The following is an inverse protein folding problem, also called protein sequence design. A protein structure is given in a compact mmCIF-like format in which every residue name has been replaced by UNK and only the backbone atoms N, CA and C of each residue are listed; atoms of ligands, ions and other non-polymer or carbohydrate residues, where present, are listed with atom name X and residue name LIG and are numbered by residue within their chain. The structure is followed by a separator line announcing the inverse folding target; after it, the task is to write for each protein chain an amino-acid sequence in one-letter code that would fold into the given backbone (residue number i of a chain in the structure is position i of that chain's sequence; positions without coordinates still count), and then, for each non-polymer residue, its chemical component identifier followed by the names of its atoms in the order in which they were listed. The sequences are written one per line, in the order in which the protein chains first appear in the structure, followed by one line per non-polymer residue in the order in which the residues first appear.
data_IF_428446681162
#
_entry.id   IF_428446681162
#
_cell.length_a   1.000
_cell.length_b   1.000
_cell.length_c   1.000
_cell.angle_alpha   90.00
_cell.angle_beta   90.00
_cell.angle_gamma   90.00
#
_symmetry.space_group_name_H-M   'P 1'
#
loop_
_entity.id
_entity.type
_entity.pdbx_description
1 polymer ?
#
# COMPACT_ATOMS: atom_id res chain seq x y z
N UNK A 1 -10.15 -8.33 4.90
CA UNK A 1 -8.64 -8.80 3.98
C UNK A 1 -7.81 -7.53 3.85
N UNK A 2 -6.53 -7.61 3.65
CA UNK A 2 -5.70 -7.00 3.09
C UNK A 2 -4.84 -7.16 2.22
N UNK A 3 -4.26 -6.56 1.20
CA UNK A 3 -3.71 -6.92 -0.30
C UNK A 3 -2.96 -5.93 -0.17
N UNK A 4 -2.22 -5.82 -1.24
CA UNK A 4 -1.22 -5.17 -1.87
C UNK A 4 -1.22 -4.84 -3.38
N UNK A 5 -1.01 -4.05 -3.99
CA UNK A 5 -1.19 -4.00 -4.81
C UNK A 5 -0.49 -2.17 -6.57
N UNK A 6 0.63 -2.70 -7.23
CA UNK A 6 1.19 -1.80 -7.80
C UNK A 6 1.71 -2.05 -9.25
N UNK A 7 2.47 -1.55 -10.10
CA UNK A 7 2.83 -0.90 -10.50
C UNK A 7 4.35 -0.25 -10.90
N UNK A 8 5.18 -0.37 -11.74
CA UNK A 8 6.26 0.68 -11.82
C UNK A 8 5.93 1.72 -12.87
N UNK A 9 4.81 1.70 -13.43
CA UNK A 9 4.07 2.78 -14.66
C UNK A 9 2.70 2.23 -14.38
N UNK A 10 1.90 2.89 -15.70
CA UNK A 10 1.04 2.66 -15.91
C UNK A 10 0.38 1.31 -17.38
N UNK A 11 1.96 1.39 -17.78
CA UNK A 11 1.70 0.76 -18.84
C UNK A 11 2.56 -1.31 -18.55
N UNK A 12 2.93 -1.05 -16.76
CA UNK A 12 3.74 -2.53 -16.54
C UNK A 12 2.60 -3.23 -15.89
N UNK A 13 2.43 -4.54 -16.17
CA UNK A 13 1.94 -5.48 -15.61
C UNK A 13 1.58 -5.18 -13.72
N UNK A 14 0.63 -5.33 -13.28
CA UNK A 14 0.18 -5.24 -12.08
C UNK A 14 0.25 -6.47 -11.01
N UNK A 15 1.42 -6.05 -10.12
CA UNK A 15 1.68 -7.42 -9.23
C UNK A 15 0.32 -6.99 -8.11
N UNK A 16 0.17 -8.27 -7.51
CA UNK A 16 -0.93 -8.03 -6.64
C UNK A 16 -0.72 -9.45 -5.47
N UNK A 17 -0.48 -8.95 -4.16
CA UNK A 17 -0.65 -10.01 -3.33
C UNK A 17 -1.20 -9.90 -1.85
N UNK A 18 -2.34 -11.02 -1.41
CA UNK A 18 -3.11 -11.02 -0.51
C UNK A 18 -1.76 -10.55 1.30
N UNK A 19 -2.05 -9.71 2.28
CA UNK A 19 -1.17 -9.60 3.03
C UNK A 19 -1.55 -10.32 4.36
N UNK A 20 -0.79 -11.13 4.92
CA UNK A 20 -1.49 -11.67 6.48
C UNK A 20 -2.08 -11.03 7.48
N UNK A 21 -2.84 -11.39 7.94
CA UNK A 21 -3.20 -9.91 9.10
C UNK A 21 -2.48 -9.78 10.28
N UNK A 22 -1.38 -10.66 10.73
CA UNK A 22 -0.90 -11.23 11.63
C UNK A 22 0.12 -9.37 11.66
N UNK A 23 0.77 -9.29 10.26
CA UNK A 23 1.52 -8.02 9.68
C UNK A 23 0.55 -6.71 9.70
N UNK A 24 -0.50 -6.98 9.74
CA UNK A 24 -1.03 -5.38 9.81
C UNK A 24 -1.90 -4.73 10.66
N UNK A 25 -1.31 -3.48 11.01
CA UNK A 25 -1.93 -2.81 12.16
C UNK A 25 -2.06 -1.34 12.02
N UNK A 26 -2.94 -0.88 12.86
CA UNK A 26 -3.02 0.55 13.38
C UNK A 26 -2.35 1.15 13.75
N UNK A 27 -2.36 2.35 13.10
CA UNK A 27 -1.42 3.57 13.45
C UNK A 27 -1.64 4.40 14.59
N UNK A 28 -0.84 4.75 16.05
CA UNK A 28 0.58 4.30 15.82
C UNK A 28 0.66 2.90 16.55
N UNK A 29 1.67 2.32 15.84
CA UNK A 29 2.17 1.28 15.72
C UNK A 29 3.69 0.66 16.45
N UNK A 30 3.72 -0.17 17.44
CA UNK A 30 4.79 -0.90 17.67
C UNK A 30 5.65 -1.95 17.29
N UNK A 31 6.68 -1.91 16.44
CA UNK A 31 6.86 -2.48 15.67
C UNK A 31 7.98 -3.85 16.43
N UNK A 32 8.88 -3.24 16.89
CA UNK A 32 10.15 -3.37 18.34
C UNK A 32 10.29 -4.97 18.07
N UNK A 33 9.13 -5.69 18.53
CA UNK A 33 9.69 -6.95 18.64
C UNK A 33 8.94 -8.22 17.11
N UNK A 34 8.95 -7.03 15.99
CA UNK A 34 8.74 -8.31 14.68
C UNK A 34 10.01 -8.44 13.85
N UNK A 35 10.59 -9.62 13.67
CA UNK A 35 11.36 -10.14 13.67
C UNK A 35 11.36 -9.87 12.38
N UNK A 36 11.97 -8.47 11.72
CA UNK A 36 12.61 -7.77 10.65
C UNK A 36 14.11 -7.97 10.17
N UNK A 37 14.03 -8.36 9.00
CA UNK A 37 15.39 -8.66 8.24
C UNK A 37 16.20 -7.42 7.74
N UNK A 38 15.31 -6.87 6.93
CA UNK A 38 15.43 -5.68 6.16
C UNK A 38 13.81 -4.70 7.15
N UNK A 39 14.11 -3.60 6.59
CA UNK A 39 13.42 -2.26 7.01
C UNK A 39 13.07 -1.42 6.13
N UNK A 40 12.50 -1.47 4.78
CA UNK A 40 12.30 -0.57 3.52
C UNK A 40 10.98 0.57 3.86
N UNK A 41 11.03 1.47 3.76
CA UNK A 41 10.10 2.13 3.97
C UNK A 41 9.25 2.97 3.06
N UNK A 42 7.80 2.00 2.82
CA UNK A 42 6.84 2.84 1.67
C UNK A 42 6.08 3.36 2.28
N UNK A 43 5.71 4.71 2.07
CA UNK A 43 4.78 5.62 2.05
C UNK A 43 3.84 5.22 1.17
N UNK A 44 2.67 5.47 1.74
CA UNK A 44 1.64 5.03 0.62
C UNK A 44 -0.19 5.65 1.23
N UNK A 45 -0.69 5.00 0.12
CA UNK A 45 -1.92 5.54 0.49
C UNK A 45 -2.96 4.23 0.21
N UNK A 46 -3.45 4.13 1.57
CA UNK A 46 -4.56 2.64 1.40
C UNK A 46 -5.99 3.00 0.72
N UNK A 47 -6.75 2.33 0.37
CA UNK A 47 -8.03 2.63 -0.27
C UNK A 47 -9.14 1.60 0.39
N UNK A 48 -10.31 1.84 0.53
CA UNK A 48 -10.97 0.55 1.39
C UNK A 48 -12.30 0.49 0.51
N UNK A 49 -12.73 -0.43 -0.08
CA UNK A 49 -13.74 -1.04 -0.35
C UNK A 49 -15.37 -0.69 0.61
N UNK A 50 -16.29 0.18 -0.38
CA UNK A 50 -16.93 0.45 0.77
C UNK A 50 -18.74 -0.41 0.15
N UNK A 51 -18.56 -1.73 -0.52
CA UNK A 51 -19.66 -2.73 -0.81
C UNK A 51 -18.98 -3.82 -1.63
N UNK A 52 -19.70 -5.24 -1.62
CA UNK A 52 -19.37 -6.25 -1.67
C UNK A 52 -19.45 -5.83 -3.59
N UNK A 53 -18.16 -6.16 -4.38
CA UNK A 53 -17.59 -6.70 -5.98
C UNK A 53 -17.86 -7.48 -6.40
N UNK A 54 -18.70 -8.42 -7.06
CA UNK A 54 -18.78 -9.88 -7.60
C UNK A 54 -17.48 -9.82 -9.12
N UNK A 55 -17.25 -10.95 -9.24
CA UNK A 55 -16.51 -11.43 -10.70
C UNK A 55 -17.17 -10.82 -11.36
N UNK A 56 -18.44 -10.73 -11.82
CA UNK A 56 -18.73 -10.19 -12.82
C UNK A 56 -19.02 -8.48 -13.47
N UNK A 57 -18.84 -8.01 -11.75
CA UNK A 57 -18.75 -6.41 -11.58
C UNK A 57 -17.09 -6.25 -11.84
N UNK A 58 -16.37 -6.71 -11.53
CA UNK A 58 -15.03 -6.91 -11.44
C UNK A 58 -14.53 -6.73 -13.15
N UNK A 59 -14.94 -7.58 -13.70
CA UNK A 59 -14.61 -7.56 -15.18
C UNK A 59 -15.04 -6.76 -16.20
N UNK A 60 -15.66 -6.20 -15.51
CA UNK A 60 -16.38 -4.66 -16.74
C UNK A 60 -15.88 -3.42 -16.15
N UNK A 61 -15.56 -3.65 -14.93
CA UNK A 61 -15.11 -1.87 -14.49
C UNK A 61 -14.02 -0.86 -14.73
N UNK A 62 -14.59 0.27 -15.27
CA UNK A 62 -12.84 1.00 -15.51
C UNK A 62 -13.07 2.04 -14.03
N UNK A 63 -11.52 2.46 -14.23
CA UNK A 63 -10.73 3.31 -13.15
C UNK A 63 -12.24 4.45 -12.59
N UNK A 64 -12.91 4.81 -13.29
CA UNK A 64 -14.15 5.77 -12.57
C UNK A 64 -14.70 4.74 -12.45
N UNK A 65 -15.74 3.75 -12.48
CA UNK A 65 -16.53 2.91 -12.02
C UNK A 65 -15.79 2.41 -10.70
N UNK A 66 -14.54 1.66 -10.59
CA UNK A 66 -13.89 1.24 -9.52
C UNK A 66 -13.54 2.02 -8.38
N UNK A 67 -13.41 3.72 -8.54
CA UNK A 67 -13.42 4.63 -7.48
C UNK A 67 -14.29 4.30 -6.81
N UNK A 68 -15.55 4.55 -7.52
CA UNK A 68 -17.02 4.29 -7.02
C UNK A 68 -16.99 3.64 -6.22
N UNK A 69 -16.66 2.59 -5.77
CA UNK A 69 -16.83 1.15 -4.98
C UNK A 69 -15.78 1.36 -3.85
N UNK A 70 -15.12 2.37 -3.67
CA UNK A 70 -14.00 3.07 -2.26
C UNK A 70 -14.84 3.88 -1.29
N UNK A 71 -15.04 3.39 -0.56
CA UNK A 71 -15.71 4.73 1.02
C UNK A 71 -14.69 5.28 1.56
N UNK A 72 -13.20 4.77 1.61
CA UNK A 72 -12.34 5.56 2.79
C UNK A 72 -11.31 5.35 1.86
N UNK A 73 -9.92 6.18 2.14
CA UNK A 73 -8.96 5.99 1.99
C UNK A 73 -7.76 6.54 3.78
N UNK A 74 -6.62 6.35 3.86
CA UNK A 74 -5.88 6.34 5.17
C UNK A 74 -4.85 6.05 4.28
N UNK A 75 -3.73 6.85 4.96
CA UNK A 75 -2.48 6.87 5.12
C UNK A 75 -1.88 5.58 5.31
N UNK A 76 -0.93 5.16 4.28
CA UNK A 76 -0.25 3.71 5.45
C UNK A 76 1.06 3.62 4.69
N UNK A 77 1.79 2.55 5.89
CA UNK A 77 3.58 2.66 5.99
C UNK A 77 3.15 1.18 5.33
N UNK A 78 3.85 0.97 4.42
CA UNK A 78 4.36 -0.75 4.27
C UNK A 78 5.57 -0.87 4.94
N UNK A 79 6.17 -2.08 5.59
CA UNK A 79 7.37 -2.17 5.80
C UNK A 79 7.91 -3.21 5.09
N UNK A 80 8.63 -2.79 3.81
CA UNK A 80 9.26 -4.00 2.60
C UNK A 80 10.12 -5.11 3.51
N UNK A 81 10.48 -6.00 3.85
CA UNK A 81 11.19 -7.15 4.02
C UNK A 81 11.42 -7.93 3.17
N UNK A 82 13.07 -8.53 3.27
CA UNK A 82 13.41 -9.85 1.78
C UNK A 82 13.40 -10.90 3.11
N UNK A 83 12.65 -11.70 2.57
CA UNK A 83 13.15 -13.33 3.62
C UNK A 83 14.35 -14.13 2.24
N UNK A 84 14.31 -13.54 1.72
CA UNK A 84 15.40 -14.50 0.21
C UNK A 84 16.66 -13.60 0.31
N UNK A 85 17.92 -14.35 0.50
CA UNK A 85 19.45 -13.93 0.57
C UNK A 85 19.75 -12.95 -0.06
N UNK A 86 19.29 -12.77 -0.97
CA UNK A 86 19.20 -12.10 -2.42
C UNK A 86 18.56 -10.90 -2.26
N UNK A 87 17.93 -10.79 -1.22
CA UNK A 87 17.32 -9.29 -0.77
C UNK A 87 16.28 -8.77 -1.98
N UNK A 88 16.44 -7.49 -2.47
CA UNK A 88 15.88 -6.88 -3.41
C UNK A 88 16.36 -7.66 -5.08
N UNK A 89 17.27 -8.13 -4.98
CA UNK A 89 18.35 -8.63 -6.48
C UNK A 89 17.43 -10.54 -6.63
N UNK A 90 16.61 -10.87 -5.49
CA UNK A 90 15.94 -12.14 -5.60
C UNK A 90 15.18 -11.71 -7.07
N UNK A 91 14.35 -13.11 -7.52
CA UNK A 91 13.86 -13.13 -8.58
C UNK A 91 12.21 -12.62 -8.36
N UNK A 92 11.45 -12.08 -9.76
CA UNK A 92 10.56 -11.50 -8.89
C UNK A 92 9.69 -12.83 -8.93
N UNK A 93 9.72 -13.98 -9.21
CA UNK A 93 9.16 -15.20 -9.14
C UNK A 93 8.95 -15.33 -7.54
N UNK A 94 10.09 -14.94 -6.48
CA UNK A 94 10.29 -15.55 -5.57
C UNK A 94 9.68 -14.36 -4.71
N UNK A 95 9.72 -12.99 -5.07
CA UNK A 95 9.11 -11.90 -4.30
C UNK A 95 7.48 -12.18 -4.25
N UNK A 96 6.93 -12.77 -5.58
CA UNK A 96 5.63 -12.67 -5.52
C UNK A 96 5.13 -14.27 -4.90
N UNK A 97 5.78 -15.14 -4.33
CA UNK A 97 5.67 -16.49 -3.76
C UNK A 97 5.70 -16.12 -2.17
N UNK A 98 6.47 -14.41 -1.79
CA UNK A 98 6.65 -14.03 -0.30
C UNK A 98 5.79 -12.31 -0.21
N UNK A 99 4.79 -12.85 -1.04
CA UNK A 99 3.65 -11.60 -0.94
C UNK A 99 4.65 -10.23 -1.54
N UNK A 100 5.02 -10.21 -2.33
CA UNK A 100 5.94 -9.12 -3.05
C UNK A 100 6.82 -8.51 -1.93
N UNK A 101 7.36 -9.43 -0.75
CA UNK A 101 7.99 -8.88 -0.07
C UNK A 101 7.93 -8.23 0.73
N UNK A 102 6.47 -8.85 1.58
CA UNK A 102 6.05 -7.91 2.58
C UNK A 102 6.30 -8.19 3.85
N UNK A 103 6.77 -7.02 4.53
CA UNK A 103 7.17 -7.12 6.02
C UNK A 103 5.71 -6.69 7.21
N UNK A 104 5.46 -5.65 7.08
CA UNK A 104 4.16 -5.35 7.78
C UNK A 104 3.68 -4.04 7.39
N UNK A 105 2.02 -3.89 7.31
CA UNK A 105 1.50 -2.62 6.90
C UNK A 105 0.54 -1.93 8.36
N UNK A 106 1.01 -0.67 7.86
CA UNK A 106 0.64 0.06 9.65
C UNK A 106 -0.12 1.16 8.39
N UNK A 107 -1.58 1.05 9.26
CA UNK A 107 -2.65 2.09 8.60
C UNK A 107 -3.01 3.11 9.39
N UNK A 108 -3.35 4.13 8.84
CA UNK A 108 -3.44 5.92 9.82
C UNK A 108 -4.95 5.51 9.79
N UNK A 109 -5.37 6.62 10.35
CA UNK A 109 -7.32 6.86 10.54
C UNK A 109 -7.77 7.02 9.42
N UNK A 110 -8.57 6.57 9.33
CA UNK A 110 -9.38 6.65 7.65
C UNK A 110 -10.23 7.56 7.39
N UNK A 111 -10.00 8.32 6.68
CA UNK A 111 -11.23 9.18 6.15
C UNK A 111 -12.51 9.24 5.16
N UNK A 112 -13.31 9.86 4.54
CA UNK A 112 -14.34 9.47 3.23
C UNK A 112 -13.09 9.63 2.06
N UNK A 113 -13.51 8.55 0.92
CA UNK A 113 -12.71 8.75 0.37
C UNK A 113 -13.37 9.79 -1.00
N UNK A 114 -12.40 10.62 -1.52
CA UNK A 114 -12.09 11.63 -2.40
C UNK A 114 -11.60 11.83 -3.43
N UNK A 115 -12.03 12.33 -4.82
CA UNK A 115 -10.93 12.51 -5.70
C UNK A 115 -9.60 13.99 -5.55
N UNK A 116 -9.34 13.64 -5.57
CA UNK A 116 -7.80 14.70 -5.26
C UNK A 116 -7.20 14.79 -6.51
N UNK A 117 -6.10 16.19 -6.76
CA UNK A 117 -5.29 16.72 -7.84
C UNK A 117 -4.25 15.75 -7.30
N UNK A 118 -3.88 14.42 -7.44
CA UNK A 118 -2.90 13.46 -6.87
C UNK A 118 -1.46 13.98 -7.68
N UNK A 119 -1.37 14.81 -8.54
CA UNK A 119 0.02 15.36 -9.25
C UNK A 119 0.60 16.53 -8.16
N UNK A 120 -0.38 17.37 -7.60
CA UNK A 120 -0.11 18.16 -6.39
C UNK A 120 -0.03 17.66 -5.11
N UNK A 121 -0.48 16.58 -4.43
CA UNK A 121 -0.25 15.46 -3.25
C UNK A 121 1.14 15.65 -2.97
N UNK A 122 1.08 16.50 -1.52
CA UNK A 122 2.51 16.53 -0.72
C UNK A 122 2.37 14.86 0.17
N UNK A 123 3.77 14.16 0.29
CA UNK A 123 3.96 13.56 1.17
C UNK A 123 5.11 14.15 1.57
N UNK A 124 5.17 13.62 2.87
CA UNK A 124 6.63 14.08 3.85
C UNK A 124 6.74 12.34 4.59
N UNK A 125 8.01 12.39 4.65
CA UNK A 125 8.52 11.04 5.71
C UNK A 125 9.46 11.16 6.14
N UNK A 126 9.75 11.29 7.27
CA UNK A 126 10.55 10.67 8.79
C UNK A 126 11.14 9.35 8.82
N UNK A 127 12.46 9.31 9.09
CA UNK A 127 12.71 7.79 9.68
C UNK A 127 13.96 8.08 10.39
N UNK A 128 13.44 7.97 11.87
CA UNK A 128 14.60 8.33 12.85
C UNK A 128 15.31 9.22 12.89
N UNK A 129 16.40 9.63 12.57
CA UNK A 129 17.32 10.70 12.42
C UNK A 129 17.80 11.35 11.00
N UNK A 130 17.29 10.40 10.57
CA UNK A 130 17.50 10.81 8.73
C UNK A 130 16.78 12.19 8.38
N UNK A 131 17.37 12.83 7.46
CA UNK A 131 16.96 14.02 7.11
C UNK A 131 15.83 13.61 6.27
N UNK A 132 14.64 14.61 7.16
CA UNK A 132 12.94 14.71 6.65
C UNK A 132 12.87 14.35 5.00
N UNK A 133 12.41 13.87 4.13
CA UNK A 133 11.90 13.97 2.98
C UNK A 133 10.34 14.71 2.49
N UNK A 134 10.60 14.95 1.43
CA UNK A 134 9.37 15.70 0.92
C UNK A 134 8.86 15.10 -0.92
N UNK A 135 7.67 14.69 -0.89
CA UNK A 135 7.69 14.26 -2.27
C UNK A 135 6.10 14.77 -2.74
N UNK A 136 5.92 15.42 -4.25
CA UNK A 136 4.80 15.96 -4.24
C UNK A 136 4.26 15.35 -5.73
N UNK A 137 3.60 14.89 -6.18
CA UNK A 137 2.79 14.08 -7.18
C UNK A 137 3.71 12.65 -7.75
N UNK A 138 4.80 12.06 -6.31
CA UNK A 138 5.30 10.99 -7.00
C UNK A 138 4.66 9.67 -7.37
N UNK A 139 3.09 9.37 -6.67
CA UNK A 139 2.82 8.12 -6.99
C UNK A 139 2.97 7.85 -8.57
N UNK A 140 3.37 6.30 -8.65
CA UNK A 140 4.56 5.75 -9.88
C UNK A 140 2.75 5.64 -10.67
N UNK A 141 1.63 5.43 -10.67
CA UNK A 141 0.40 5.42 -11.28
C UNK A 141 -0.51 6.78 -11.40
N UNK A 142 0.64 7.90 -11.01
CA UNK A 142 -0.12 8.81 -10.98
C UNK A 142 -1.56 9.28 -9.93
N UNK A 143 -2.25 8.12 -10.03
CA UNK A 143 -3.52 8.17 -8.93
C UNK A 143 -3.37 6.60 -8.50
N UNK A 144 -3.84 7.07 -7.03
CA UNK A 144 -3.60 5.50 -6.08
C UNK A 144 -4.98 4.90 -6.42
N UNK A 145 -5.89 5.00 -7.59
CA UNK A 145 -7.38 4.57 -7.46
C UNK A 145 -7.11 3.39 -9.01
N UNK A 146 -6.28 3.79 -9.81
CA UNK A 146 -5.43 3.35 -11.31
C UNK A 146 -5.35 1.95 -11.43
N UNK A 147 -5.07 1.20 -10.44
CA UNK A 147 -4.43 -0.01 -9.96
C UNK A 147 -6.28 -0.60 -9.86
N UNK A 148 -7.31 -0.43 -9.30
CA UNK A 148 -8.38 -0.99 -9.01
C UNK A 148 -9.13 -1.67 -9.55
N UNK A 149 -9.20 -1.36 -10.97
CA UNK A 149 -10.02 -2.82 -12.20
C UNK A 149 -8.72 -3.69 -12.54
N UNK A 150 -7.93 -3.79 -12.61
CA UNK A 150 -6.66 -4.89 -12.36
C UNK A 150 -6.62 -5.79 -10.75
N UNK A 151 -6.87 -4.92 -9.86
CA UNK A 151 -6.59 -5.87 -8.53
C UNK A 151 -8.33 -6.59 -8.28
N UNK A 152 -9.19 -5.68 -9.10
CA UNK A 152 -10.96 -6.37 -8.29
C UNK A 152 -10.40 -7.79 -9.42
N UNK A 153 -10.45 -7.04 -10.42
CA UNK A 153 -10.35 -8.99 -11.34
C UNK A 153 -9.31 -9.79 -11.08
N UNK A 154 -8.47 -9.35 -10.14
CA UNK A 154 -7.47 -10.50 -9.77
C UNK A 154 -7.91 -11.27 -8.42
N UNK A 155 -8.48 -10.20 -7.47
CA UNK A 155 -9.05 -10.72 -6.43
C UNK A 155 -10.23 -11.56 -6.42
N UNK A 156 -10.83 -11.51 -7.32
CA UNK A 156 -12.35 -12.04 -7.50
C UNK A 156 -12.11 -13.13 -8.90
N UNK A 157 -11.01 -13.55 -9.43
CA UNK A 157 -10.68 -14.34 -10.53
C UNK A 157 -11.09 -16.05 -9.91
N UNK A 158 -10.98 -16.54 -8.62
CA UNK A 158 -11.57 -17.47 -8.84
C UNK A 158 -13.23 -17.50 -7.86
N UNK A 159 -13.86 -16.57 -8.57
CA UNK A 159 -15.24 -17.23 -8.26
C UNK A 159 -15.65 -16.03 -7.15
N UNK A 160 -14.93 -15.84 -6.37
CA UNK A 160 -15.28 -15.22 -5.04
C UNK A 160 -15.86 -13.71 -5.17
N UNK A 161 -16.76 -13.30 -4.33
CA UNK A 161 -16.93 -11.97 -4.49
C UNK A 161 -15.70 -11.10 -3.58
N UNK A 162 -15.44 -9.95 -3.56
CA UNK A 162 -14.33 -9.30 -2.69
C UNK A 162 -15.61 -8.42 -2.04
N UNK A 163 -15.84 -8.88 -0.63
CA UNK A 163 -16.23 -7.89 0.54
C UNK A 163 -16.26 -6.49 0.95
N UNK A 164 -17.05 -5.68 0.91
CA UNK A 164 -17.00 -4.44 2.04
C UNK A 164 -15.99 -4.47 2.97
N UNK A 165 -15.24 -3.52 3.36
CA UNK A 165 -14.27 -3.52 4.51
C UNK A 165 -13.15 -4.41 3.61
N UNK A 166 -12.91 -4.67 2.29
CA UNK A 166 -11.76 -5.07 2.05
C UNK A 166 -10.64 -3.87 1.48
N UNK A 167 -9.41 -3.96 1.97
CA UNK A 167 -8.48 -3.12 1.84
C UNK A 167 -7.21 -3.47 1.00
N UNK A 168 -6.59 -2.06 0.05
CA UNK A 168 -5.54 -2.64 -0.99
C UNK A 168 -4.31 -0.87 -0.92
N UNK A 169 -2.78 -1.44 -0.31
CA UNK A 169 -2.55 -0.41 -0.38
C UNK A 169 -1.60 -0.40 -1.48
N UNK A 170 -1.10 1.48 -1.97
CA UNK A 170 -1.09 1.02 -3.97
C UNK A 170 -0.15 1.44 -4.28
N UNK A 171 1.49 1.54 -3.63
CA UNK A 171 2.24 1.62 -4.11
C UNK A 171 3.16 2.89 -3.69
N UNK A 172 4.17 3.17 -3.30
CA UNK A 172 4.95 3.65 -2.66
C UNK A 172 4.82 5.94 -3.28
N UNK A 173 5.12 6.19 -2.46
CA UNK A 173 5.15 8.00 -2.93
C UNK A 173 6.90 8.43 -2.55
N UNK A 174 7.32 7.30 -1.49
CA UNK A 174 8.76 7.37 -0.77
C UNK A 174 9.71 7.09 -1.45
N UNK A 175 9.24 6.36 -2.74
CA UNK A 175 10.21 5.16 -2.95
C UNK A 175 10.66 4.31 -2.22
N UNK A 176 11.72 3.72 -1.67
CA UNK A 176 12.15 2.74 -0.61
C UNK A 176 13.12 2.79 0.31
N UNK A 177 12.86 4.02 0.96
CA UNK A 177 14.64 4.64 2.10
C UNK A 177 14.55 3.09 3.25
N UNK A 178 15.39 2.95 3.66
CA UNK A 178 15.57 2.17 4.85
C UNK A 178 15.48 2.39 6.07
N UNK A 179 14.85 1.91 6.87
CA UNK A 179 15.28 2.66 8.34
C UNK A 179 15.92 1.83 9.39
N UNK A 180 16.33 2.05 10.30
CA UNK A 180 17.42 1.02 11.27
C UNK A 180 16.40 0.80 12.45
N UNK A 181 16.71 -0.47 13.02
CA UNK A 181 16.24 -0.87 14.59
C UNK A 181 16.20 0.16 15.51
N UNK A 182 14.93 0.53 15.67
CA UNK A 182 14.57 1.94 16.77
C UNK A 182 14.11 3.00 16.45
N UNK A 183 14.09 3.29 14.94
CA UNK A 183 13.75 4.15 14.26
C UNK A 183 12.11 4.52 14.67
N UNK A 184 11.58 5.49 14.76
CA UNK A 184 10.56 5.77 14.65
C UNK A 184 9.61 6.46 12.72
N UNK A 185 9.07 5.88 12.29
CA UNK A 185 8.87 6.23 11.03
C UNK A 185 8.15 6.93 11.01
N UNK A 186 7.56 8.11 10.46
CA UNK A 186 6.16 9.05 10.56
C UNK A 186 5.91 9.42 9.14
N UNK A 187 5.29 8.88 7.99
CA UNK A 187 4.69 9.11 7.04
C UNK A 187 3.13 9.94 6.89
N UNK A 188 3.27 11.54 6.67
CA UNK A 188 2.28 12.49 6.09
C UNK A 188 1.72 12.47 5.04
N UNK A 189 0.52 12.97 4.80
CA UNK A 189 -0.42 13.22 3.32
C UNK A 189 -0.91 14.07 3.44
N UNK A 190 -0.57 15.85 3.44
CA UNK A 190 -1.34 16.56 3.31
C UNK A 190 -3.20 16.72 2.79
N UNK A 191 -3.92 16.56 3.99
CA UNK A 191 -5.10 17.12 4.09
C UNK A 191 -5.62 15.78 3.85
N UNK A 192 -5.03 14.63 4.25
CA UNK A 192 -5.76 13.16 4.18
C UNK A 192 -5.23 12.67 5.71
N UNK A 193 -4.14 12.73 6.50
CA UNK A 193 -3.75 12.04 7.43
C UNK A 193 -2.10 11.95 7.67
N UNK A 194 -1.89 11.12 8.84
CA UNK A 194 -0.28 10.03 9.12
C UNK A 194 -0.48 8.76 9.48
N UNK A 195 0.43 8.28 9.16
CA UNK A 195 1.07 7.11 9.71
C UNK A 195 2.33 7.13 10.43
N UNK A 196 2.14 6.28 11.67
CA UNK A 196 3.72 5.73 12.27
C UNK A 196 3.70 4.35 12.90
N UNK A 197 5.57 4.17 12.70
CA UNK A 197 5.51 3.14 13.43
C UNK A 197 7.15 3.00 14.36
N UNK A 198 6.94 2.51 15.39
CA UNK A 198 8.33 2.42 16.15
C UNK A 198 8.70 0.90 15.47
N UNK A 199 9.96 1.26 15.02
CA UNK A 199 10.76 -0.30 14.70
C UNK A 199 11.65 -0.66 15.63
#
# INVERSE_FOLDING_TARGET
QHWKSGGANRTAEMAHAPLPPQGVWPSPADARQWPFFHRGIEGEIALRLGQDVTPAQAATLDVEQARRLVDAMCVSIEVVDFRWAEAGAAPTWHKMADSLSHGALVLGEWVPFQPLDWSRQRCVATLGSQPTTEHVGTHPLGDPAFLLPAWLCHITRTGHTAPAGTVVTTGTWTGMPWAAPGDLVQVVFDGIGQASVQL
#
